data_IF_767845610337
#
_entry.id   IF_767845610337
#
_cell.length_a   1.000
_cell.length_b   1.000
_cell.length_c   1.000
_cell.angle_alpha   90.00
_cell.angle_beta   90.00
_cell.angle_gamma   90.00
#
_symmetry.space_group_name_H-M   'P 1'
#
loop_
_entity.id
_entity.type
_entity.pdbx_description
1 polymer ?
#
# COMPACT_ATOMS: atom_id res chain seq x y z
N UNK A 1 -21.82 30.44 21.20
CA UNK A 1 -21.03 29.94 20.71
C UNK A 1 -20.72 28.72 19.94
N UNK A 2 -21.75 28.38 19.03
CA UNK A 2 -21.15 26.64 18.94
C UNK A 2 -19.98 26.69 18.13
N UNK A 3 -19.38 25.60 18.68
CA UNK A 3 -17.67 25.12 17.88
C UNK A 3 -17.96 23.86 17.15
N UNK A 4 -17.99 24.12 15.99
CA UNK A 4 -18.53 22.60 15.29
C UNK A 4 -16.98 22.37 14.81
N UNK A 5 -16.60 20.79 15.91
CA UNK A 5 -15.14 20.20 15.26
C UNK A 5 -15.78 18.99 14.36
N UNK A 6 -15.08 19.08 13.08
CA UNK A 6 -14.97 18.42 12.12
C UNK A 6 -13.63 17.39 12.33
N UNK A 7 -14.19 16.21 12.17
CA UNK A 7 -13.36 14.57 12.64
C UNK A 7 -13.28 14.27 11.52
N UNK A 8 -11.83 14.46 10.55
CA UNK A 8 -11.84 13.44 9.75
C UNK A 8 -10.95 12.32 9.72
N UNK A 9 -12.14 11.27 9.96
CA UNK A 9 -11.32 9.83 9.91
C UNK A 9 -10.40 9.10 8.68
N UNK A 10 -9.22 9.14 9.10
CA UNK A 10 -8.33 8.62 8.08
C UNK A 10 -8.10 7.00 8.66
N UNK A 11 -8.49 5.82 8.40
CA UNK A 11 -8.57 4.59 8.55
C UNK A 11 -6.56 4.58 8.18
N UNK A 12 -5.64 4.39 8.95
CA UNK A 12 -4.31 3.24 8.66
C UNK A 12 -4.47 2.03 9.06
N UNK A 13 -4.29 1.17 8.02
CA UNK A 13 -4.16 -0.47 8.62
C UNK A 13 -2.85 -0.34 9.49
N UNK A 14 -2.96 -0.34 10.56
CA UNK A 14 -1.16 -1.48 10.95
C UNK A 14 -0.69 -2.62 10.38
N UNK A 15 0.13 -2.93 9.97
CA UNK A 15 0.83 -4.17 9.96
C UNK A 15 2.29 -3.79 10.81
N UNK A 16 2.50 -4.63 11.83
CA UNK A 16 3.67 -4.58 12.47
C UNK A 16 4.54 -5.96 11.60
N UNK A 17 5.87 -5.87 11.14
CA UNK A 17 6.42 -7.14 11.16
C UNK A 17 8.12 -6.91 11.78
N UNK A 18 8.30 -7.29 13.04
CA UNK A 18 9.60 -7.33 13.31
C UNK A 18 10.31 -8.03 13.22
N UNK A 19 11.80 -7.95 12.80
CA UNK A 19 12.41 -8.81 12.12
C UNK A 19 13.41 -9.83 12.79
N UNK A 20 13.90 -11.10 11.99
CA UNK A 20 15.05 -11.41 12.60
C UNK A 20 16.45 -11.76 11.55
N UNK A 21 17.51 -10.82 12.20
CA UNK A 21 18.49 -10.66 11.12
C UNK A 21 19.40 -12.00 11.07
N UNK A 22 20.10 -12.43 9.73
CA UNK A 22 21.59 -13.42 9.52
C UNK A 22 22.37 -12.28 8.89
N UNK A 23 23.35 -12.27 9.54
CA UNK A 23 24.79 -11.37 8.90
C UNK A 23 25.21 -13.17 8.12
N UNK A 24 25.62 -12.50 6.60
CA UNK A 24 26.83 -13.14 5.98
C UNK A 24 27.85 -12.58 5.61
N UNK A 25 28.62 -12.61 5.93
CA UNK A 25 30.19 -12.02 5.15
C UNK A 25 30.34 -12.07 3.95
N UNK A 26 31.04 -10.60 3.66
CA UNK A 26 31.65 -10.49 2.37
C UNK A 26 32.06 -11.89 1.47
N UNK A 27 32.01 -11.43 0.05
CA UNK A 27 33.34 -11.97 -0.96
C UNK A 27 33.10 -11.28 -2.51
N UNK A 28 34.16 -10.32 -2.37
CA UNK A 28 33.98 -9.19 -3.10
C UNK A 28 34.32 -9.87 -4.92
N UNK A 29 33.65 -9.92 -5.92
CA UNK A 29 34.58 -9.93 -7.23
C UNK A 29 34.48 -8.36 -7.75
N UNK A 30 35.60 -8.21 -8.62
CA UNK A 30 36.22 -6.92 -9.06
C UNK A 30 34.96 -6.50 -9.83
N UNK A 31 35.02 -5.26 -10.37
CA UNK A 31 34.68 -4.21 -10.87
C UNK A 31 35.71 -3.85 -12.17
N UNK A 32 35.11 -4.12 -13.69
CA UNK A 32 35.25 -3.34 -14.57
C UNK A 32 34.88 -2.68 -14.79
N UNK A 33 35.01 -1.23 -15.53
CA UNK A 33 34.28 0.31 -15.35
C UNK A 33 33.64 -0.01 -16.71
N UNK A 34 32.09 0.30 -16.26
CA UNK A 34 31.57 0.66 -17.47
C UNK A 34 31.10 2.57 -17.51
N UNK A 35 30.81 2.89 -18.80
CA UNK A 35 30.76 4.49 -19.56
C UNK A 35 30.59 5.22 -19.07
N UNK A 36 30.52 6.42 -19.29
CA UNK A 36 30.65 8.14 -18.10
C UNK A 36 29.27 8.57 -18.71
N UNK A 37 27.87 7.66 -18.36
CA UNK A 37 26.70 8.57 -18.55
C UNK A 37 25.67 8.77 -17.43
N UNK A 38 25.93 8.29 -16.46
CA UNK A 38 25.12 7.81 -14.73
C UNK A 38 25.52 8.65 -14.05
N UNK A 39 26.72 9.68 -14.19
CA UNK A 39 27.46 10.80 -13.41
C UNK A 39 26.51 11.88 -13.08
N UNK A 40 25.78 12.28 -14.24
CA UNK A 40 24.97 13.57 -14.40
C UNK A 40 23.79 13.33 -13.79
N UNK A 41 22.55 11.89 -13.74
CA UNK A 41 21.75 11.82 -12.71
C UNK A 41 21.75 11.62 -11.37
N UNK A 42 22.99 10.92 -10.81
CA UNK A 42 23.50 10.79 -9.76
C UNK A 42 23.82 12.03 -8.94
N UNK A 43 23.79 13.63 -9.62
CA UNK A 43 24.17 14.79 -8.99
C UNK A 43 23.10 15.80 -8.92
N UNK A 44 22.00 15.08 -9.75
CA UNK A 44 20.74 15.64 -9.65
C UNK A 44 19.69 14.91 -8.40
N UNK A 45 19.83 13.80 -8.09
CA UNK A 45 19.25 13.06 -6.81
C UNK A 45 19.79 13.24 -5.69
N UNK A 46 21.51 13.43 -5.52
CA UNK A 46 21.94 14.02 -4.54
C UNK A 46 21.61 15.68 -3.62
N UNK A 47 20.85 16.36 -4.80
CA UNK A 47 20.16 17.56 -3.87
C UNK A 47 18.72 16.98 -3.53
N UNK A 48 18.23 16.36 -3.71
CA UNK A 48 16.65 15.77 -3.04
C UNK A 48 16.84 15.88 -1.29
N UNK A 49 16.32 16.40 -0.57
CA UNK A 49 15.99 16.19 0.84
C UNK A 49 17.31 15.59 1.80
N UNK A 50 17.44 17.36 2.29
CA UNK A 50 17.97 16.87 4.03
C UNK A 50 16.43 16.75 4.39
N UNK A 51 16.59 15.50 5.24
CA UNK A 51 14.79 15.59 6.62
C UNK A 51 14.93 17.06 6.91
N UNK A 52 13.87 17.41 7.19
CA UNK A 52 13.37 18.63 8.21
C UNK A 52 13.49 17.66 9.53
N UNK A 53 14.48 17.75 10.03
CA UNK A 53 15.15 16.98 11.11
C UNK A 53 14.72 17.97 12.47
N UNK A 54 13.52 18.95 11.73
CA UNK A 54 13.41 20.51 12.96
C UNK A 54 11.71 20.40 12.78
N UNK A 55 10.79 19.34 12.14
CA UNK A 55 9.47 19.44 12.13
C UNK A 55 8.99 19.18 13.63
N UNK A 56 8.34 19.97 14.28
CA UNK A 56 7.56 19.30 15.37
C UNK A 56 6.30 18.92 15.31
N UNK A 57 5.95 18.76 14.18
CA UNK A 57 4.20 18.50 13.54
C UNK A 57 4.64 17.07 12.93
N UNK A 58 3.27 16.92 12.11
CA UNK A 58 3.27 15.59 11.37
C UNK A 58 3.73 14.87 10.78
N UNK A 59 4.79 15.67 9.75
CA UNK A 59 5.87 15.62 9.36
C UNK A 59 7.35 15.05 9.72
N UNK A 60 7.15 14.91 11.41
CA UNK A 60 8.42 14.85 11.65
C UNK A 60 9.27 13.25 11.12
N UNK A 61 10.37 13.34 10.99
CA UNK A 61 11.16 11.93 10.28
C UNK A 61 11.20 11.62 9.14
N UNK A 62 10.04 12.74 8.29
CA UNK A 62 9.96 12.08 6.62
C UNK A 62 10.99 12.87 5.74
N UNK A 63 11.27 12.12 4.75
CA UNK A 63 11.67 13.24 3.98
C UNK A 63 10.49 13.90 2.92
N UNK A 64 10.88 15.07 2.24
CA UNK A 64 10.09 15.79 1.73
C UNK A 64 10.01 14.42 0.03
N UNK A 65 8.60 14.48 0.11
CA UNK A 65 7.93 13.57 -1.41
C UNK A 65 7.37 14.71 -2.52
N UNK A 66 7.68 14.44 -3.52
CA UNK A 66 7.99 15.19 -4.97
C UNK A 66 8.61 16.27 -4.91
N UNK A 67 8.85 16.95 -6.18
CA UNK A 67 9.44 18.30 -6.60
C UNK A 67 8.80 19.13 -7.32
N UNK A 68 9.63 19.65 -7.56
CA UNK A 68 9.96 21.05 -8.78
C UNK A 68 11.14 20.27 -10.52
N UNK A 69 10.14 20.20 -11.22
CA UNK A 69 10.51 20.14 -12.60
C UNK A 69 10.84 21.46 -13.44
N UNK A 70 11.99 21.89 -13.61
CA UNK A 70 11.91 22.89 -14.86
C UNK A 70 12.33 22.39 -16.17
N UNK A 71 11.81 22.51 -16.74
CA UNK A 71 11.97 22.31 -18.66
C UNK A 71 13.29 23.58 -19.07
N UNK A 72 13.49 22.56 -20.36
CA UNK A 72 14.93 23.29 -20.49
C UNK A 72 14.89 25.05 -20.98
N UNK A 73 13.77 25.63 -20.71
CA UNK A 73 14.00 27.45 -20.60
C UNK A 73 13.59 27.74 -19.63
N UNK A 74 13.48 26.55 -18.41
CA UNK A 74 13.99 27.51 -17.09
C UNK A 74 12.51 27.54 -16.12
N UNK A 75 11.56 26.99 -16.96
CA UNK A 75 9.89 27.33 -17.05
C UNK A 75 9.31 26.37 -15.61
N UNK A 76 8.46 26.35 -14.94
CA UNK A 76 8.07 25.15 -13.70
C UNK A 76 7.12 24.25 -14.69
N UNK A 77 7.59 22.73 -15.11
CA UNK A 77 6.59 22.29 -15.17
C UNK A 77 5.55 21.62 -14.18
N UNK A 78 4.11 21.47 -14.73
CA UNK A 78 3.41 21.58 -13.87
C UNK A 78 2.95 19.67 -13.69
N UNK A 79 3.96 18.99 -13.41
CA UNK A 79 3.76 17.49 -13.61
C UNK A 79 3.60 17.29 -11.99
N UNK A 80 3.25 15.57 -12.26
CA UNK A 80 2.64 15.11 -10.72
C UNK A 80 3.73 14.54 -9.61
N UNK A 81 4.83 15.02 -9.52
CA UNK A 81 5.74 15.27 -8.77
C UNK A 81 5.54 16.62 -7.80
N UNK A 82 5.57 17.77 -8.31
CA UNK A 82 4.63 18.93 -7.88
C UNK A 82 3.72 18.62 -7.60
N UNK A 83 2.21 17.81 -7.75
CA UNK A 83 1.22 17.96 -6.92
C UNK A 83 1.28 17.46 -5.86
N UNK A 84 2.45 15.63 -5.78
CA UNK A 84 2.85 15.17 -4.42
C UNK A 84 3.21 16.06 -3.42
N UNK A 85 4.35 16.58 -3.64
CA UNK A 85 4.94 18.35 -2.79
C UNK A 85 3.97 19.15 -2.80
N UNK A 86 3.12 19.47 -3.07
CA UNK A 86 1.62 20.20 -2.28
C UNK A 86 0.93 19.52 -1.57
N UNK A 87 0.51 18.05 -1.94
CA UNK A 87 0.02 17.19 -0.91
C UNK A 87 1.05 16.97 0.30
N UNK A 88 2.23 16.79 -0.09
CA UNK A 88 2.86 16.28 1.54
C UNK A 88 3.15 17.68 2.08
N UNK A 89 2.89 18.89 1.75
CA UNK A 89 2.91 20.26 2.85
C UNK A 89 1.63 20.15 3.38
N UNK A 90 0.47 19.80 2.25
CA UNK A 90 -0.90 19.77 3.40
C UNK A 90 -1.61 18.99 3.71
N UNK A 91 -0.40 17.64 4.00
CA UNK A 91 -0.77 16.97 5.21
C UNK A 91 -0.53 17.32 6.25
N UNK A 92 -0.26 18.55 6.77
CA UNK A 92 -0.35 19.26 8.26
C UNK A 92 -1.14 20.49 8.18
N UNK A 93 -2.61 20.50 7.47
CA UNK A 93 -3.93 21.22 7.31
C UNK A 93 -4.70 20.94 8.71
N UNK A 94 -5.04 21.62 10.08
CA UNK A 94 -5.74 21.46 11.00
C UNK A 94 -4.20 21.36 12.23
N UNK A 95 -3.16 21.61 11.62
CA UNK A 95 -1.82 21.70 12.83
C UNK A 95 -1.12 23.18 12.25
N UNK A 96 -1.09 23.30 11.10
CA UNK A 96 -0.32 24.79 11.34
C UNK A 96 -1.83 25.70 9.69
N UNK A 97 -1.50 27.01 9.96
CA UNK A 97 -2.61 27.55 8.99
C UNK A 97 -2.20 27.65 7.77
N UNK A 98 -3.35 27.48 6.52
CA UNK A 98 -2.99 27.94 5.00
C UNK A 98 -1.67 28.48 5.05
N UNK A 99 -1.87 29.63 5.48
CA UNK A 99 -0.76 30.55 5.65
C UNK A 99 0.61 30.14 5.47
N UNK A 100 0.63 29.43 7.04
CA UNK A 100 1.87 28.99 7.40
C UNK A 100 2.57 27.88 5.97
N UNK A 101 1.54 26.93 6.14
CA UNK A 101 2.03 25.87 4.69
C UNK A 101 2.58 26.70 3.79
N UNK A 102 2.18 27.66 3.21
CA UNK A 102 2.09 28.54 2.04
C UNK A 102 3.64 28.77 2.10
N UNK A 103 4.28 29.46 3.25
CA UNK A 103 4.86 30.20 3.73
C UNK A 103 6.17 28.88 3.82
N UNK A 104 5.99 28.09 3.99
CA UNK A 104 7.18 26.62 4.22
C UNK A 104 7.53 26.41 2.92
N UNK A 105 6.41 25.77 2.01
CA UNK A 105 6.31 25.61 0.74
C UNK A 105 7.51 26.83 0.14
N UNK A 106 7.59 28.21 0.26
CA UNK A 106 7.88 29.37 -0.69
C UNK A 106 9.13 29.17 0.21
N UNK A 107 9.49 28.94 1.36
CA UNK A 107 11.40 28.98 1.70
C UNK A 107 11.83 27.83 1.58
N UNK A 108 10.99 26.63 1.11
CA UNK A 108 11.40 25.61 0.58
C UNK A 108 11.78 25.43 -0.56
N UNK A 109 11.10 26.33 -1.49
CA UNK A 109 11.33 26.45 -3.28
C UNK A 109 12.32 27.55 -2.79
N UNK A 110 12.44 28.48 -2.77
CA UNK A 110 13.07 29.52 -3.08
C UNK A 110 14.77 29.61 -3.41
N UNK A 111 15.31 28.63 -2.34
CA UNK A 111 17.10 28.44 -2.46
C UNK A 111 16.95 27.82 -3.89
N UNK A 112 16.49 27.29 -4.78
CA UNK A 112 16.09 26.31 -6.01
C UNK A 112 15.40 27.04 -7.23
N UNK A 113 14.59 28.10 -7.31
CA UNK A 113 14.54 28.97 -8.60
C UNK A 113 14.19 30.58 -8.05
N UNK A 114 14.23 31.18 -9.49
CA UNK A 114 13.95 32.19 -9.45
C UNK A 114 12.60 32.81 -8.92
N UNK A 115 12.62 34.28 -8.94
CA UNK A 115 11.45 34.85 -8.18
C UNK A 115 10.24 34.38 -8.95
N UNK A 116 9.70 34.30 -10.31
CA UNK A 116 9.30 34.15 -11.64
C UNK A 116 8.39 32.84 -11.24
N UNK A 117 9.55 31.92 -11.35
CA UNK A 117 8.95 30.67 -11.21
C UNK A 117 8.56 30.21 -9.99
N UNK A 118 8.75 30.38 -8.32
CA UNK A 118 8.47 30.53 -7.61
C UNK A 118 7.24 31.35 -7.29
N UNK A 119 6.90 32.14 -7.80
CA UNK A 119 4.96 32.79 -7.89
C UNK A 119 4.42 32.24 -8.25
N UNK A 120 4.64 31.42 -10.25
CA UNK A 120 4.00 30.74 -10.67
C UNK A 120 3.41 29.75 -9.85
N UNK A 121 4.81 29.06 -9.09
CA UNK A 121 4.31 27.67 -8.24
C UNK A 121 3.48 27.59 -6.91
N UNK A 122 3.87 28.89 -6.27
CA UNK A 122 2.30 28.87 -5.33
C UNK A 122 1.42 30.11 -5.63
N UNK A 123 1.20 30.44 -7.08
CA UNK A 123 -0.12 30.39 -7.67
C UNK A 123 -0.94 28.95 -7.49
N UNK A 124 -0.37 28.39 -8.38
CA UNK A 124 -0.78 26.88 -8.58
C UNK A 124 -1.04 26.17 -7.17
N UNK A 125 -0.13 26.42 -6.61
CA UNK A 125 -0.51 25.97 -4.93
C UNK A 125 -1.61 26.55 -4.51
N UNK A 126 -1.95 28.20 -4.59
CA UNK A 126 -3.32 28.38 -3.67
C UNK A 126 -4.17 28.25 -4.51
N UNK A 127 -3.96 27.88 -6.14
CA UNK A 127 -5.26 27.09 -6.85
C UNK A 127 -5.53 25.68 -6.66
N UNK A 128 -4.57 24.80 -5.90
CA UNK A 128 -4.94 23.97 -5.23
C UNK A 128 -5.41 23.64 -3.97
N UNK A 129 -5.27 24.38 -3.33
CA UNK A 129 -6.11 24.78 -1.84
C UNK A 129 -7.31 24.82 -2.17
N UNK A 130 -7.83 26.08 -2.57
CA UNK A 130 -8.95 26.22 -3.29
C UNK A 130 -9.72 24.47 -4.19
N UNK A 131 -9.32 24.63 -5.03
CA UNK A 131 -9.37 23.19 -5.79
C UNK A 131 -9.92 22.12 -4.43
N UNK A 132 -8.76 21.66 -3.51
CA UNK A 132 -9.44 21.25 -2.58
C UNK A 132 -10.41 21.04 -1.39
N UNK A 133 -10.61 22.43 -1.44
CA UNK A 133 -12.02 23.22 -0.11
C UNK A 133 -13.11 22.89 -1.07
N UNK A 134 -13.68 23.10 -2.16
CA UNK A 134 -14.66 22.44 -3.10
C UNK A 134 -14.68 21.76 -3.29
N UNK A 135 -13.74 20.70 -3.84
CA UNK A 135 -14.01 19.54 -4.17
C UNK A 135 -14.35 18.78 -2.74
N UNK A 136 -14.07 19.03 -1.09
CA UNK A 136 -14.60 18.62 -0.32
C UNK A 136 -16.27 19.07 -0.23
N UNK A 137 -16.57 19.73 -0.35
CA UNK A 137 -18.06 20.38 -0.32
C UNK A 137 -18.30 19.52 -1.82
N UNK A 138 -18.37 18.75 -2.65
CA UNK A 138 -18.61 18.04 -4.02
C UNK A 138 -19.22 16.71 -3.04
N UNK A 139 -20.34 16.78 -2.23
CA UNK A 139 -21.38 15.65 -1.71
C UNK A 139 -21.11 14.36 -3.30
N UNK A 140 -21.57 13.33 -2.54
CA UNK A 140 -21.77 12.24 -4.08
C UNK A 140 -23.22 12.07 -3.76
N UNK A 141 -23.28 12.15 -5.42
CA UNK A 141 -24.62 11.93 -6.19
C UNK A 141 -25.40 10.07 -6.03
N UNK A 142 -24.06 9.33 -5.57
CA UNK A 142 -24.46 7.65 -6.31
C UNK A 142 -23.99 7.17 -7.51
N UNK A 143 -24.07 7.97 -8.35
CA UNK A 143 -23.54 8.23 -9.62
C UNK A 143 -21.95 8.80 -10.01
N UNK A 144 -21.25 7.29 -9.91
CA UNK A 144 -19.83 7.30 -9.89
C UNK A 144 -19.59 7.99 -10.96
N UNK A 145 -19.88 8.34 -12.29
CA UNK A 145 -19.83 8.65 -13.32
C UNK A 145 -20.19 9.98 -13.45
N UNK A 146 -20.93 10.58 -12.91
CA UNK A 146 -21.60 11.93 -12.92
C UNK A 146 -20.45 12.77 -11.60
N UNK A 147 -20.17 11.94 -10.77
CA UNK A 147 -19.24 12.48 -9.42
C UNK A 147 -17.72 12.75 -9.96
N UNK A 148 -17.63 12.01 -11.36
CA UNK A 148 -16.44 11.98 -11.84
C UNK A 148 -16.35 12.99 -12.70
N UNK A 149 -17.39 13.52 -13.14
CA UNK A 149 -17.15 14.54 -14.07
C UNK A 149 -17.42 15.99 -13.51
N UNK A 150 -18.25 15.82 -12.73
CA UNK A 150 -18.30 17.12 -11.70
C UNK A 150 -16.71 17.67 -10.98
N UNK A 151 -16.13 16.66 -10.91
CA UNK A 151 -14.38 16.75 -10.20
C UNK A 151 -13.69 17.05 -11.41
N UNK A 152 -14.04 16.51 -12.43
CA UNK A 152 -13.29 16.83 -13.64
C UNK A 152 -13.46 17.89 -14.29
N UNK A 153 -14.46 18.78 -13.88
CA UNK A 153 -14.77 20.15 -14.55
C UNK A 153 -14.35 21.53 -13.26
N UNK A 154 -14.25 20.88 -12.11
CA UNK A 154 -13.91 21.73 -11.19
C UNK A 154 -12.63 21.92 -10.90
N UNK A 155 -11.76 21.05 -11.02
CA UNK A 155 -10.17 20.12 -11.74
C UNK A 155 -9.86 21.24 -13.22
N UNK A 156 -10.26 21.02 -13.68
CA UNK A 156 -10.24 22.11 -14.96
C UNK A 156 -10.66 23.52 -14.84
N UNK A 157 -11.73 24.29 -14.19
CA UNK A 157 -12.38 25.54 -13.79
C UNK A 157 -11.27 26.10 -13.02
N UNK A 158 -10.47 25.33 -11.42
CA UNK A 158 -9.12 26.20 -11.24
C UNK A 158 -8.01 25.87 -11.25
N UNK A 159 -8.01 24.83 -11.83
CA UNK A 159 -6.06 24.62 -12.53
C UNK A 159 -6.12 25.16 -14.01
N UNK A 160 -7.06 25.32 -14.99
CA UNK A 160 -6.51 25.04 -16.22
C UNK A 160 -6.57 23.63 -16.84
N UNK A 161 -6.73 23.39 -18.22
CA UNK A 161 -6.81 22.25 -18.80
C UNK A 161 -5.35 21.62 -18.46
N UNK A 162 -4.33 22.39 -19.00
CA UNK A 162 -2.69 21.91 -18.69
C UNK A 162 -2.20 21.05 -17.45
N UNK A 163 -2.82 21.76 -16.19
CA UNK A 163 -2.32 21.49 -15.01
C UNK A 163 -3.09 20.46 -14.46
N UNK A 164 -4.55 20.39 -14.80
CA UNK A 164 -5.64 19.70 -14.81
C UNK A 164 -5.41 17.95 -15.02
N UNK A 165 -4.74 18.36 -16.62
CA UNK A 165 -4.48 16.60 -17.10
C UNK A 165 -3.37 16.32 -16.68
N UNK A 166 -2.01 17.14 -16.34
CA UNK A 166 -1.18 16.27 -16.12
C UNK A 166 -0.84 16.31 -14.57
N UNK A 167 -1.90 16.85 -13.88
CA UNK A 167 -1.81 16.05 -12.31
C UNK A 167 -2.78 14.88 -11.72
N UNK A 168 -3.98 15.27 -13.06
CA UNK A 168 -5.20 14.22 -12.44
C UNK A 168 -5.19 13.22 -13.73
N UNK A 169 -5.21 13.86 -14.91
CA UNK A 169 -5.00 13.21 -16.07
C UNK A 169 -4.73 11.53 -16.03
N UNK A 170 -4.45 11.15 -15.52
CA UNK A 170 -3.63 9.31 -15.35
C UNK A 170 -4.70 8.56 -14.32
N UNK A 171 -5.15 9.82 -13.22
CA UNK A 171 -6.17 8.96 -11.85
C UNK A 171 -7.54 9.02 -12.43
N UNK A 172 -8.00 10.22 -13.46
CA UNK A 172 -8.83 10.15 -13.97
C UNK A 172 -9.29 8.98 -14.76
N UNK A 173 -8.49 8.79 -15.37
CA UNK A 173 -8.16 7.64 -16.34
C UNK A 173 -8.24 6.26 -16.46
N UNK A 174 -7.55 5.90 -15.01
CA UNK A 174 -7.73 4.78 -13.88
C UNK A 174 -9.35 4.83 -13.21
N UNK A 175 -9.94 5.84 -12.74
CA UNK A 175 -10.90 6.16 -12.14
C UNK A 175 -12.34 5.68 -13.26
N UNK A 176 -12.53 6.06 -14.15
CA UNK A 176 -13.08 6.29 -15.23
C UNK A 176 -12.76 4.22 -16.06
N UNK A 177 -11.54 4.21 -16.01
CA UNK A 177 -11.74 2.60 -16.57
C UNK A 177 -12.23 1.49 -15.37
N UNK A 178 -12.50 2.02 -13.84
CA UNK A 178 -12.73 1.16 -13.04
C UNK A 178 -14.38 1.29 -12.63
N UNK A 179 -14.63 2.53 -12.92
CA UNK A 179 -15.83 2.68 -12.74
C UNK A 179 -17.21 1.96 -14.29
N UNK A 180 -16.21 1.71 -15.45
CA UNK A 180 -16.87 0.99 -16.43
C UNK A 180 -16.86 -0.24 -16.60
N UNK A 181 -15.57 -0.99 -15.64
CA UNK A 181 -15.17 -2.15 -15.25
C UNK A 181 -16.69 -2.96 -14.21
N UNK A 182 -16.86 -1.77 -13.53
CA UNK A 182 -17.76 -1.94 -12.28
C UNK A 182 -19.40 -2.26 -12.94
N UNK A 183 -19.58 -1.08 -13.80
CA UNK A 183 -20.77 -1.17 -15.00
C UNK A 183 -21.43 -2.76 -15.19
N UNK A 184 -19.87 -3.13 -16.42
CA UNK A 184 -19.96 -4.64 -16.63
C UNK A 184 -20.19 -5.28 -15.93
N UNK A 185 -19.55 -5.41 -14.59
CA UNK A 185 -19.87 -6.24 -13.72
C UNK A 185 -21.35 -6.47 -12.95
N UNK A 186 -22.13 -5.21 -12.56
CA UNK A 186 -23.36 -5.36 -12.39
C UNK A 186 -24.44 -5.30 -13.47
N UNK A 187 -24.14 -5.42 -14.70
CA UNK A 187 -24.97 -5.52 -15.55
C UNK A 187 -25.45 -6.88 -15.90
N UNK A 188 -26.74 -7.20 -15.27
CA UNK A 188 -28.02 -8.42 -15.19
C UNK A 188 -27.99 -9.08 -16.80
N UNK A 189 -28.20 -8.43 -17.78
CA UNK A 189 -28.45 -8.37 -19.21
C UNK A 189 -27.01 -9.33 -19.82
N UNK A 190 -25.90 -8.97 -19.18
CA UNK A 190 -25.10 -10.10 -20.18
C UNK A 190 -24.82 -11.44 -19.62
N UNK A 191 -24.34 -12.05 -20.33
CA UNK A 191 -24.47 -13.70 -19.61
C UNK A 191 -22.76 -13.86 -19.34
N UNK A 192 -22.47 -14.50 -18.57
CA UNK A 192 -21.12 -14.70 -18.43
C UNK A 192 -19.87 -13.98 -19.18
N UNK A 193 -20.42 -15.24 -20.63
CA UNK A 193 -18.81 -15.34 -21.09
C UNK A 193 -19.40 -14.04 -22.50
N UNK A 194 -19.91 -13.39 -22.77
CA UNK A 194 -20.05 -12.06 -22.79
C UNK A 194 -19.64 -10.94 -22.08
N UNK A 195 -19.74 -10.85 -20.82
CA UNK A 195 -19.59 -9.79 -19.78
C UNK A 195 -17.87 -10.51 -19.85
N UNK A 196 -17.33 -11.55 -19.47
CA UNK A 196 -15.91 -11.76 -19.98
C UNK A 196 -15.30 -11.33 -21.27
N UNK A 197 -15.59 -11.03 -22.16
CA UNK A 197 -15.13 -10.80 -23.39
C UNK A 197 -15.04 -9.28 -23.27
N UNK A 198 -16.24 -8.27 -23.08
CA UNK A 198 -16.27 -6.83 -22.96
C UNK A 198 -15.75 -6.64 -22.02
N UNK A 199 -15.20 -7.29 -20.63
CA UNK A 199 -14.01 -6.75 -19.70
C UNK A 199 -13.05 -6.91 -20.59
N UNK A 200 -12.33 -8.09 -21.41
CA UNK A 200 -10.98 -7.88 -22.18
C UNK A 200 -11.42 -6.82 -23.01
N UNK A 201 -12.00 -6.63 -23.72
CA UNK A 201 -11.82 -5.41 -24.97
C UNK A 201 -11.71 -4.09 -23.84
N UNK A 202 -12.50 -3.56 -23.29
CA UNK A 202 -12.59 -2.82 -22.21
C UNK A 202 -10.99 -2.34 -21.81
N UNK A 203 -10.26 -3.33 -21.23
CA UNK A 203 -8.64 -3.58 -20.79
C UNK A 203 -7.76 -3.20 -21.60
N UNK A 204 -8.18 -3.75 -23.05
CA UNK A 204 -7.20 -3.55 -23.80
C UNK A 204 -7.45 -1.83 -24.49
N UNK A 205 -8.30 -1.27 -24.60
CA UNK A 205 -8.68 -0.44 -25.16
C UNK A 205 -8.09 1.07 -24.49
N UNK A 206 -7.92 0.47 -22.71
CA UNK A 206 -7.57 1.56 -21.79
C UNK A 206 -5.79 1.72 -21.99
N UNK A 207 -5.32 0.40 -22.63
CA UNK A 207 -3.77 0.07 -22.32
C UNK A 207 -2.80 0.49 -21.20
N UNK A 208 -4.03 0.11 -20.11
CA UNK A 208 -3.14 0.62 -18.90
C UNK A 208 -2.31 -0.62 -18.68
N UNK A 209 -1.25 -0.34 -18.14
CA UNK A 209 0.14 -1.20 -17.50
C UNK A 209 -0.58 -1.76 -16.01
N UNK A 210 -0.37 -2.79 -15.89
CA UNK A 210 -0.87 -3.69 -14.32
C UNK A 210 -0.39 -2.41 -13.48
N UNK A 211 -0.54 -1.79 -12.51
CA UNK A 211 0.29 -1.40 -11.01
C UNK A 211 1.16 -2.50 -10.39
N UNK A 212 2.16 -2.31 -10.64
CA UNK A 212 2.91 -3.64 -10.02
C UNK A 212 2.34 -3.52 -8.86
N UNK A 213 2.38 -2.69 -8.14
CA UNK A 213 1.82 -3.16 -6.50
C UNK A 213 0.18 -3.59 -6.29
N UNK A 214 -0.58 -3.29 -7.27
CA UNK A 214 -1.72 -4.28 -7.43
C UNK A 214 -0.81 -5.80 -7.92
N UNK A 215 -0.31 -5.93 -8.93
CA UNK A 215 -0.25 -6.83 -9.53
C UNK A 215 0.35 -8.18 -8.21
N UNK A 216 1.41 -7.19 -7.21
CA UNK A 216 1.56 -7.96 -6.19
C UNK A 216 1.05 -8.29 -5.29
N UNK A 217 0.04 -7.44 -4.93
CA UNK A 217 -0.67 -7.81 -3.97
C UNK A 217 -2.63 -8.62 -4.92
N UNK A 218 -2.46 -8.68 -5.76
CA UNK A 218 -3.44 -9.62 -6.58
C UNK A 218 -2.54 -11.45 -6.72
N UNK A 219 -1.22 -10.78 -6.64
CA UNK A 219 -0.65 -12.47 -6.54
C UNK A 219 -0.37 -13.52 -5.28
N UNK A 220 -0.67 -12.24 -4.42
CA UNK A 220 -0.96 -12.57 -3.08
C UNK A 220 -1.99 -13.60 -2.79
N UNK A 221 -2.86 -12.25 -3.23
CA UNK A 221 -4.49 -12.84 -2.91
C UNK A 221 -4.72 -14.19 -3.15
N UNK A 222 -4.24 -14.56 -4.95
CA UNK A 222 -4.22 -15.82 -5.72
C UNK A 222 -3.50 -16.81 -4.64
N UNK A 223 -2.41 -16.53 -4.47
CA UNK A 223 -1.69 -17.83 -3.61
C UNK A 223 -2.55 -18.17 -2.54
N UNK A 224 -3.29 -17.33 -1.59
CA UNK A 224 -3.70 -17.05 -0.40
C UNK A 224 -5.18 -18.16 -0.97
N UNK A 225 -6.14 -18.04 -1.69
CA UNK A 225 -7.12 -18.95 -2.08
C UNK A 225 -6.72 -20.13 -2.74
N UNK A 226 -5.90 -20.16 -3.54
CA UNK A 226 -5.35 -20.98 -4.16
C UNK A 226 -4.79 -22.52 -2.90
N UNK A 227 -4.28 -21.74 -1.70
CA UNK A 227 -4.18 -22.78 -0.88
C UNK A 227 -5.31 -23.10 0.01
N UNK A 228 -5.87 -21.93 0.04
CA UNK A 228 -7.37 -22.28 1.05
C UNK A 228 -8.21 -23.56 -0.07
N UNK A 229 -7.70 -23.34 -1.29
CA UNK A 229 -8.64 -24.62 -1.92
C UNK A 229 -8.31 -25.46 -2.04
N UNK A 230 -6.74 -25.81 -1.73
CA UNK A 230 -6.19 -27.31 -1.43
C UNK A 230 -6.20 -27.60 -0.12
N UNK A 231 -6.46 -27.17 0.76
CA UNK A 231 -6.65 -27.71 2.03
C UNK A 231 -7.91 -28.41 1.92
N UNK A 232 -9.31 -27.58 1.41
CA UNK A 232 -10.03 -27.75 1.27
C UNK A 232 -10.59 -28.81 0.91
N UNK A 233 -9.92 -29.20 -0.38
CA UNK A 233 -9.89 -30.36 -1.44
C UNK A 233 -8.90 -31.48 -0.79
N UNK A 234 -8.03 -31.52 0.16
CA UNK A 234 -7.22 -32.23 0.38
C UNK A 234 -6.13 -32.58 -0.36
N UNK A 235 -5.89 -31.53 -1.71
CA UNK A 235 -4.61 -31.49 -2.53
C UNK A 235 -3.55 -32.23 -2.26
N UNK A 236 -3.11 -33.32 -2.84
CA UNK A 236 -1.82 -33.73 -2.97
C UNK A 236 -0.73 -32.78 -3.22
N UNK A 237 0.06 -33.17 -2.39
CA UNK A 237 1.66 -32.67 -2.27
C UNK A 237 2.17 -31.97 -4.11
N UNK A 238 2.00 -33.08 -4.78
CA UNK A 238 2.67 -33.13 -5.86
C UNK A 238 1.70 -32.05 -7.47
N UNK A 239 0.26 -32.37 -6.90
CA UNK A 239 -0.54 -31.02 -7.85
C UNK A 239 -0.60 -29.73 -7.36
N UNK A 240 -0.11 -29.61 -5.82
CA UNK A 240 -0.42 -28.49 -5.34
C UNK A 240 1.17 -27.71 -5.96
N UNK A 241 2.45 -28.29 -6.17
CA UNK A 241 3.34 -28.14 -6.79
C UNK A 241 3.12 -27.48 -8.00
N UNK A 242 2.67 -28.75 -9.18
CA UNK A 242 2.41 -28.40 -10.31
C UNK A 242 1.68 -27.04 -10.49
N UNK A 243 0.46 -26.83 -9.96
CA UNK A 243 -0.31 -26.17 -10.38
C UNK A 243 0.13 -24.54 -9.66
N UNK A 244 0.80 -24.67 -8.65
CA UNK A 244 1.97 -23.59 -8.59
C UNK A 244 3.29 -23.32 -9.41
N UNK A 245 3.81 -23.90 -9.90
CA UNK A 245 4.39 -23.96 -10.38
C UNK A 245 4.21 -23.11 -12.00
N UNK A 246 2.83 -23.60 -12.47
CA UNK A 246 2.45 -23.05 -13.89
C UNK A 246 2.06 -21.73 -13.90
N UNK A 247 1.56 -20.81 -12.13
CA UNK A 247 1.27 -19.67 -11.78
C UNK A 247 2.22 -18.42 -11.25
N UNK A 248 3.60 -19.64 -10.41
CA UNK A 248 4.32 -18.93 -9.50
C UNK A 248 6.15 -18.87 -10.20
N UNK A 249 6.43 -20.00 -10.75
CA UNK A 249 7.75 -20.45 -11.08
C UNK A 249 7.88 -21.42 -10.38
N UNK A 250 9.20 -21.72 -10.47
CA UNK A 250 9.16 -22.93 -9.65
C UNK A 250 9.97 -22.36 -8.17
N UNK A 251 11.10 -21.72 -8.10
CA UNK A 251 11.16 -21.09 -6.63
C UNK A 251 9.48 -20.77 -5.38
N UNK A 252 8.90 -19.80 -5.81
CA UNK A 252 7.91 -20.07 -5.34
C UNK A 252 7.02 -21.09 -5.10
N UNK A 253 6.62 -22.22 -5.90
CA UNK A 253 6.20 -23.28 -5.60
C UNK A 253 6.91 -23.66 -4.44
N UNK A 254 8.15 -24.20 -4.81
CA UNK A 254 9.28 -24.74 -3.78
C UNK A 254 8.79 -24.37 -2.08
N UNK A 255 8.73 -22.64 -2.16
CA UNK A 255 8.78 -22.08 -0.73
C UNK A 255 7.51 -22.26 -0.18
N UNK A 256 6.21 -22.69 -0.69
CA UNK A 256 4.91 -22.78 -0.97
C UNK A 256 4.76 -24.27 -0.15
N UNK A 257 5.67 -24.97 -1.26
CA UNK A 257 5.47 -26.64 -0.66
C UNK A 257 5.99 -26.35 1.06
N UNK A 258 7.49 -26.17 1.07
CA UNK A 258 7.71 -26.30 2.60
C UNK A 258 7.04 -25.28 3.34
N UNK A 259 6.11 -24.26 3.27
CA UNK A 259 5.57 -23.48 4.22
C UNK A 259 4.45 -24.58 4.49
N UNK A 260 3.76 -25.68 3.53
CA UNK A 260 2.83 -26.43 3.93
C UNK A 260 3.09 -27.66 4.56
N UNK A 261 4.47 -27.73 4.47
CA UNK A 261 5.24 -29.05 5.53
C UNK A 261 5.01 -28.20 6.82
N UNK A 262 5.85 -27.14 6.95
CA UNK A 262 6.12 -26.20 8.41
C UNK A 262 4.64 -26.00 8.98
N UNK A 263 3.19 -25.81 8.25
CA UNK A 263 1.85 -25.76 9.06
C UNK A 263 1.42 -27.29 9.48
N UNK A 264 1.56 -28.41 8.46
CA UNK A 264 1.47 -29.44 8.99
C UNK A 264 1.41 -30.26 10.12
N UNK A 265 3.19 -29.92 10.51
CA UNK A 265 4.07 -30.01 11.40
C UNK A 265 3.57 -29.23 12.44
N UNK A 266 3.17 -27.81 13.26
CA UNK A 266 2.35 -27.22 13.56
C UNK A 266 1.24 -27.61 14.10
N UNK A 267 0.77 -27.78 12.96
CA UNK A 267 -0.66 -28.67 13.35
C UNK A 267 -0.75 -29.99 14.06
N UNK A 268 -0.18 -31.11 13.71
CA UNK A 268 0.24 -32.24 14.24
C UNK A 268 0.65 -32.15 15.79
N UNK A 269 1.81 -30.88 15.94
CA UNK A 269 2.12 -30.26 17.30
C UNK A 269 0.92 -29.91 17.84
N UNK A 270 0.30 -29.01 17.88
CA UNK A 270 -0.91 -28.20 18.32
C UNK A 270 -1.88 -29.30 18.79
N UNK A 271 -2.08 -29.96 17.65
CA UNK A 271 -3.76 -31.11 18.12
C UNK A 271 -3.03 -32.06 18.47
N UNK A 272 -1.70 -32.81 18.97
CA UNK A 272 -1.18 -33.35 20.32
C UNK A 272 -1.20 -32.94 21.63
N UNK A 273 -0.88 -31.62 21.63
CA UNK A 273 -1.16 -30.78 22.64
C UNK A 273 -2.12 -30.58 23.00
N UNK A 274 -3.27 -30.31 22.53
CA UNK A 274 -4.62 -30.78 22.53
C UNK A 274 -5.32 -31.46 23.27
N UNK A 275 -5.02 -32.94 22.59
CA UNK A 275 -5.45 -34.18 23.28
C UNK A 275 -4.94 -34.38 24.92
N UNK A 276 -3.81 -34.54 24.91
CA UNK A 276 -2.97 -34.53 25.89
C UNK A 276 -2.93 -33.13 27.33
N UNK A 277 -3.72 -32.34 26.96
CA UNK A 277 -4.28 -31.25 27.22
C UNK A 277 -5.87 -31.67 28.24
N UNK A 278 -6.92 -31.82 27.25
CA UNK A 278 -8.24 -33.29 27.44
C UNK A 278 -7.92 -33.98 28.61
N UNK A 279 -6.90 -34.73 28.58
CA UNK A 279 -6.33 -35.55 28.88
C UNK A 279 -6.46 -35.15 31.11
N UNK A 280 -5.46 -34.42 30.57
CA UNK A 280 -4.55 -33.75 32.17
C UNK A 280 -5.70 -33.14 32.86
N UNK A 281 -7.29 -32.18 32.29
CA UNK A 281 -8.08 -31.96 32.37
C UNK A 281 -9.10 -32.82 33.38
N UNK A 282 -8.90 -33.46 32.26
CA UNK A 282 -10.44 -34.76 32.86
C UNK A 282 -10.04 -35.62 34.03
N UNK A 283 -8.54 -35.51 34.43
CA UNK A 283 -8.34 -36.21 35.46
C UNK A 283 -8.50 -35.76 36.66
N UNK A 284 -9.37 -36.46 37.15
CA UNK A 284 -9.58 -35.85 38.93
C UNK A 284 -9.25 -36.42 40.07
N UNK A 285 -7.88 -37.33 39.95
CA UNK A 285 -7.21 -37.40 41.05
C UNK A 285 -5.69 -36.07 40.64
N UNK A 286 -5.90 -35.65 39.93
CA UNK A 286 -4.89 -34.65 39.95
C UNK A 286 -4.89 -33.37 41.07
N UNK A 287 -3.99 -33.11 41.73
CA UNK A 287 -4.25 -31.87 42.69
C UNK A 287 -3.88 -30.81 41.60
N UNK A 288 -4.70 -29.52 42.29
CA UNK A 288 -4.52 -27.98 41.15
C UNK A 288 -3.11 -27.93 41.02
N UNK A 289 -2.21 -28.38 41.73
CA UNK A 289 -0.77 -28.25 41.46
C UNK A 289 0.09 -28.90 40.72
N UNK A 290 -0.48 -30.36 40.61
CA UNK A 290 -0.07 -31.24 39.95
C UNK A 290 -0.71 -31.09 38.26
N UNK A 291 -1.65 -30.63 38.50
CA UNK A 291 -2.34 -30.58 36.94
C UNK A 291 -1.48 -29.05 36.37
N UNK A 292 -1.27 -28.29 37.16
CA UNK A 292 -0.27 -26.79 36.21
C UNK A 292 0.97 -27.59 36.02
N UNK A 293 1.54 -28.17 36.80
CA UNK A 293 2.86 -28.67 36.56
C UNK A 293 2.93 -29.87 35.18
N UNK A 294 1.70 -30.54 35.09
CA UNK A 294 1.04 -31.22 33.63
C UNK A 294 0.92 -30.04 32.49
N UNK A 295 0.16 -29.47 32.86
CA UNK A 295 -0.02 -28.26 31.47
C UNK A 295 0.98 -27.43 31.39
N UNK A 296 2.10 -26.93 31.97
CA UNK A 296 3.11 -26.34 31.99
C UNK A 296 4.21 -27.22 31.17
N UNK A 297 4.32 -28.82 31.31
CA UNK A 297 5.48 -29.84 30.63
C UNK A 297 4.98 -29.87 29.45
N UNK A 298 3.65 -29.74 29.16
CA UNK A 298 3.46 -29.92 27.62
C UNK A 298 3.94 -28.77 26.82
N UNK A 299 3.92 -27.67 27.57
CA UNK A 299 3.82 -26.23 26.60
C UNK A 299 5.57 -26.53 26.30
N UNK A 300 6.36 -27.28 27.44
CA UNK A 300 7.91 -27.64 27.06
C UNK A 300 8.45 -27.78 25.76
N UNK A 301 8.09 -28.15 25.17
CA UNK A 301 8.48 -28.31 23.38
C UNK A 301 7.83 -26.80 22.64
N UNK A 302 7.56 -25.96 22.89
CA UNK A 302 7.20 -25.00 22.15
C UNK A 302 7.89 -23.66 22.66
N UNK A 303 8.48 -22.95 22.17
CA UNK A 303 9.02 -21.42 22.43
C UNK A 303 8.30 -20.55 22.84
N UNK A 304 8.66 -19.47 23.16
CA UNK A 304 8.10 -18.36 23.97
C UNK A 304 7.03 -17.98 23.24
N UNK A 305 7.12 -17.66 22.11
CA UNK A 305 6.20 -17.40 20.61
C UNK A 305 5.32 -18.37 20.65
N UNK A 306 5.34 -19.41 20.51
CA UNK A 306 4.81 -20.72 19.89
C UNK A 306 3.84 -20.72 21.19
N UNK A 307 4.12 -20.72 22.44
CA UNK A 307 3.53 -21.06 23.78
C UNK A 307 2.37 -20.28 23.85
N UNK A 308 2.52 -18.32 23.43
CA UNK A 308 1.20 -17.32 23.68
C UNK A 308 0.29 -18.03 22.08
N UNK A 309 0.92 -18.38 21.24
CA UNK A 309 -0.27 -19.10 19.88
C UNK A 309 -1.26 -20.23 20.48
N UNK A 310 -0.37 -20.99 20.96
CA UNK A 310 -0.62 -22.40 21.84
C UNK A 310 -2.01 -22.36 22.40
N UNK A 311 -1.53 -20.85 23.50
CA UNK A 311 -2.57 -21.01 24.82
C UNK A 311 -3.89 -19.94 24.02
N UNK A 312 -3.87 -19.24 23.04
CA UNK A 312 -4.71 -18.64 22.82
C UNK A 312 -5.61 -19.22 21.34
N UNK A 313 -4.93 -20.30 21.22
CA UNK A 313 -5.77 -21.20 19.99
C UNK A 313 -6.27 -22.61 21.11
N UNK A 314 -5.80 -22.73 22.10
CA UNK A 314 -6.61 -23.73 22.62
C UNK A 314 -7.27 -23.10 24.16
N UNK A 315 -7.84 -21.62 24.57
CA UNK A 315 -8.39 -21.33 25.33
C UNK A 315 -9.86 -21.39 25.57
N UNK A 316 -10.72 -21.61 24.35
CA UNK A 316 -11.71 -22.00 24.27
C UNK A 316 -12.47 -23.20 24.12
N UNK A 317 -11.16 -24.22 24.45
CA UNK A 317 -11.14 -25.80 23.81
C UNK A 317 -11.57 -26.37 25.18
#
# INVERSE_FOLDING_TARGET
MLRFTLVLMLAAGLALVLGLSGRSRETTPARSPAPPSAATNAAAEARMGRPPAAADDSLRGTGVDGGLTLNAAGKAVPDRAMRRLFDYFLTRLGERSPATIRDDLRRHLQPRVGAAVLAQVLAWFDAYVALERESAALGASGDLSADLQRRRELRRRRLGATVAQAWYGEDERRLEHAIARQALQRDRGLAPAQRAARLRELDAAYGLDLDPTRTEGDTVALAMRQSARFEAEGAAPERRYAEREAAFGREAAQRLGELDLRRAQWNRRVAAYRAARSQVLADRGLSAAQRQARLAALLAPFDARERLRVEALTRND
#
